data_IF_540237446236
#
_entry.id   IF_540237446236
#
_cell.length_a   1.000
_cell.length_b   1.000
_cell.length_c   1.000
_cell.angle_alpha   90.00
_cell.angle_beta   90.00
_cell.angle_gamma   90.00
#
_symmetry.space_group_name_H-M   'P 1'
#
loop_
_entity.id
_entity.type
_entity.pdbx_description
1 polymer ?
#
# COMPACT_ATOMS: atom_id res chain seq x y z
N UNK A 1 11.92 -19.12 -33.42
CA UNK A 1 10.43 -19.00 -33.99
C UNK A 1 10.24 -17.33 -33.46
N UNK A 2 10.83 -16.58 -34.56
CA UNK A 2 10.13 -15.85 -35.23
C UNK A 2 10.15 -14.61 -35.09
N UNK A 3 10.98 -13.62 -35.28
CA UNK A 3 10.02 -12.16 -35.53
C UNK A 3 9.15 -11.76 -36.04
N UNK A 4 8.22 -10.20 -36.00
CA UNK A 4 7.20 -10.08 -36.62
C UNK A 4 7.20 -8.36 -35.79
N UNK A 5 7.58 -7.45 -36.80
CA UNK A 5 7.22 -5.93 -37.07
C UNK A 5 6.16 -5.31 -36.91
N UNK A 6 6.39 -4.24 -36.14
CA UNK A 6 5.15 -3.31 -36.17
C UNK A 6 4.46 -2.76 -37.18
N UNK A 7 2.78 -2.60 -37.61
CA UNK A 7 2.23 -1.93 -38.69
C UNK A 7 2.13 0.06 -38.47
N UNK A 8 2.47 0.33 -39.54
CA UNK A 8 2.06 1.84 -39.61
C UNK A 8 0.53 2.15 -39.97
N UNK A 9 -0.05 2.92 -39.81
CA UNK A 9 -1.23 3.08 -40.31
C UNK A 9 -1.30 4.53 -40.99
N UNK A 10 -2.21 4.86 -42.45
CA UNK A 10 -2.28 5.47 -43.39
C UNK A 10 -3.40 6.91 -43.46
N UNK A 11 -3.19 8.16 -42.76
CA UNK A 11 -4.46 8.99 -43.51
C UNK A 11 -4.85 9.11 -44.60
N UNK A 12 -6.07 8.98 -45.30
CA UNK A 12 -6.89 9.16 -45.74
C UNK A 12 -7.11 10.86 -46.28
N UNK A 13 -7.38 11.65 -47.30
CA UNK A 13 -7.31 12.78 -47.65
C UNK A 13 -9.27 13.18 -47.99
N UNK A 14 -9.75 13.86 -47.58
CA UNK A 14 -11.00 14.23 -48.10
C UNK A 14 -11.34 15.27 -49.28
N UNK A 15 -12.29 15.45 -49.96
CA UNK A 15 -12.65 16.22 -50.76
C UNK A 15 -13.28 17.90 -50.35
N UNK A 16 -13.24 18.81 -51.14
CA UNK A 16 -13.81 20.09 -51.14
C UNK A 16 -15.36 19.83 -52.45
N UNK A 17 -16.83 20.10 -51.76
CA UNK A 17 -17.42 20.44 -52.45
C UNK A 17 -18.14 22.45 -51.30
N UNK A 18 -18.57 23.17 -52.95
CA UNK A 18 -18.90 24.60 -52.31
C UNK A 18 -20.42 24.00 -52.81
N UNK A 19 -21.10 24.90 -51.60
CA UNK A 19 -22.67 24.92 -52.01
C UNK A 19 -23.23 26.09 -50.79
N UNK A 20 -23.05 27.02 -52.22
CA UNK A 20 -23.17 28.59 -51.36
C UNK A 20 -24.97 29.19 -51.16
N UNK A 21 -26.10 28.31 -51.28
CA UNK A 21 -27.36 29.29 -51.50
C UNK A 21 -27.89 29.07 -50.30
N UNK A 22 -27.50 28.15 -48.89
CA UNK A 22 -28.00 27.19 -47.87
C UNK A 22 -27.90 28.55 -46.85
N UNK A 23 -27.00 29.64 -46.81
CA UNK A 23 -26.90 29.95 -45.95
C UNK A 23 -28.17 31.13 -44.96
N UNK A 24 -28.94 31.64 -45.63
CA UNK A 24 -29.65 32.69 -45.40
C UNK A 24 -30.80 32.10 -44.60
N UNK A 25 -31.55 30.69 -44.52
CA UNK A 25 -32.32 29.92 -43.98
C UNK A 25 -31.66 29.60 -42.44
N UNK A 26 -29.78 29.28 -42.54
CA UNK A 26 -29.69 28.87 -41.56
C UNK A 26 -29.66 30.38 -40.13
N UNK A 27 -29.80 31.53 -40.97
CA UNK A 27 -29.33 32.34 -39.72
C UNK A 27 -30.46 33.33 -38.89
N UNK A 28 -31.97 32.86 -39.42
CA UNK A 28 -32.75 32.79 -38.64
C UNK A 28 -33.07 32.20 -37.72
N UNK A 29 -32.83 30.70 -37.95
CA UNK A 29 -33.31 29.43 -37.13
C UNK A 29 -32.21 29.67 -35.80
N UNK A 30 -30.77 30.08 -36.31
CA UNK A 30 -29.57 30.35 -35.27
C UNK A 30 -30.23 31.45 -34.22
N UNK A 31 -31.00 32.68 -34.74
CA UNK A 31 -31.77 33.70 -34.05
C UNK A 31 -32.27 33.30 -32.55
N UNK A 32 -33.43 32.34 -33.10
CA UNK A 32 -34.31 31.22 -32.12
C UNK A 32 -33.27 30.66 -31.20
N UNK A 33 -32.83 30.18 -31.71
CA UNK A 33 -31.96 28.99 -30.87
C UNK A 33 -31.30 29.91 -29.91
N UNK A 34 -30.31 30.88 -30.08
CA UNK A 34 -29.72 31.66 -28.97
C UNK A 34 -30.66 32.64 -28.35
N UNK A 35 -31.81 32.78 -28.84
CA UNK A 35 -32.43 33.50 -27.52
C UNK A 35 -33.11 32.67 -26.76
N UNK A 36 -33.83 31.16 -26.96
CA UNK A 36 -34.36 30.40 -26.11
C UNK A 36 -32.93 29.99 -25.07
N UNK A 37 -31.96 29.64 -25.81
CA UNK A 37 -30.47 29.31 -24.85
C UNK A 37 -30.14 30.65 -23.72
N UNK A 38 -30.25 31.70 -24.11
CA UNK A 38 -30.20 32.78 -23.40
C UNK A 38 -31.54 33.22 -22.47
N UNK A 39 -32.67 32.68 -22.09
CA UNK A 39 -33.53 32.59 -21.52
C UNK A 39 -33.73 31.42 -20.57
N UNK A 40 -32.91 29.83 -21.13
CA UNK A 40 -32.65 28.72 -19.92
C UNK A 40 -31.30 29.32 -18.90
N UNK A 41 -30.44 29.56 -19.65
CA UNK A 41 -28.89 30.15 -18.99
C UNK A 41 -29.30 30.91 -17.92
N UNK A 42 -30.46 32.15 -18.12
CA UNK A 42 -30.82 32.76 -16.58
C UNK A 42 -32.03 32.43 -15.62
N UNK A 43 -32.80 31.30 -16.15
CA UNK A 43 -33.54 30.62 -15.30
C UNK A 43 -32.61 29.44 -14.96
N UNK A 44 -31.50 29.11 -15.55
CA UNK A 44 -30.62 28.36 -14.79
C UNK A 44 -29.76 28.59 -13.29
N UNK A 45 -29.20 30.19 -13.65
CA UNK A 45 -28.92 31.00 -12.40
C UNK A 45 -29.63 30.90 -11.53
N UNK A 46 -30.96 31.53 -11.41
CA UNK A 46 -31.96 31.45 -10.24
C UNK A 46 -31.89 30.19 -9.70
N UNK A 47 -32.03 29.40 -10.37
CA UNK A 47 -32.38 28.07 -9.75
C UNK A 47 -31.77 27.35 -9.04
N UNK A 48 -30.37 27.93 -9.47
CA UNK A 48 -28.63 27.15 -8.97
C UNK A 48 -28.49 28.04 -7.56
N UNK A 49 -29.25 29.25 -7.70
CA UNK A 49 -28.91 30.04 -6.42
C UNK A 49 -29.50 29.35 -5.59
N UNK A 50 -31.27 29.20 -5.84
CA UNK A 50 -32.11 28.89 -4.48
C UNK A 50 -31.90 27.42 -4.36
N UNK A 51 -31.06 26.04 -4.74
CA UNK A 51 -30.88 25.11 -4.95
C UNK A 51 -29.53 25.01 -4.27
N UNK A 52 -28.37 26.23 -3.97
CA UNK A 52 -27.41 26.36 -3.22
C UNK A 52 -27.90 27.08 -1.84
N UNK A 53 -28.47 27.01 -1.28
CA UNK A 53 -29.11 27.76 -0.10
C UNK A 53 -29.66 26.57 1.38
N UNK A 54 -29.48 25.07 0.66
CA UNK A 54 -29.45 24.09 1.36
C UNK A 54 -28.48 23.46 0.84
N UNK A 55 -27.15 23.67 0.68
CA UNK A 55 -25.94 23.17 0.24
C UNK A 55 -25.28 22.42 1.85
N UNK A 56 -25.56 21.55 2.31
CA UNK A 56 -24.98 21.36 3.96
C UNK A 56 -23.32 22.34 3.94
N UNK A 57 -23.39 23.06 4.24
CA UNK A 57 -22.01 23.58 4.68
C UNK A 57 -21.33 23.24 5.25
N UNK A 58 -20.07 22.67 4.83
CA UNK A 58 -18.90 21.64 5.54
C UNK A 58 -18.35 22.10 6.70
N UNK A 59 -18.50 21.84 7.54
CA UNK A 59 -18.16 22.62 8.95
C UNK A 59 -16.91 22.34 8.94
N UNK A 60 -16.12 23.79 9.61
CA UNK A 60 -14.79 23.40 9.47
C UNK A 60 -13.84 22.14 10.50
N UNK A 61 -13.35 21.55 10.19
CA UNK A 61 -12.84 20.30 11.27
C UNK A 61 -12.29 21.21 12.44
N UNK A 62 -11.95 22.46 12.74
CA UNK A 62 -11.64 23.37 13.98
C UNK A 62 -12.76 23.77 14.23
N UNK A 63 -13.92 23.39 13.62
CA UNK A 63 -15.19 24.34 14.52
C UNK A 63 -16.13 22.86 15.13
N UNK A 64 -15.39 21.65 14.88
CA UNK A 64 -16.07 20.90 15.55
C UNK A 64 -15.32 21.04 17.36
N UNK A 65 -13.73 21.36 17.14
CA UNK A 65 -13.72 21.42 18.77
C UNK A 65 -13.57 22.31 19.25
N UNK A 66 -14.70 23.50 19.17
CA UNK A 66 -14.92 24.33 19.72
C UNK A 66 -15.53 23.89 21.03
N UNK A 67 -15.79 22.62 20.81
CA UNK A 67 -16.96 22.37 22.07
C UNK A 67 -16.13 21.16 23.20
N UNK A 68 -14.40 21.19 22.65
CA UNK A 68 -13.49 20.13 23.54
C UNK A 68 -13.16 20.99 24.79
N UNK A 69 -13.20 20.67 25.94
CA UNK A 69 -12.55 20.61 27.01
C UNK A 69 -10.67 20.77 26.96
N UNK A 70 -10.41 21.57 27.95
CA UNK A 70 -9.49 21.43 28.09
C UNK A 70 -8.67 20.22 28.31
N UNK A 71 -9.32 19.57 28.97
CA UNK A 71 -9.19 17.31 29.33
C UNK A 71 -9.21 16.76 27.87
N UNK A 72 -10.34 17.51 26.98
CA UNK A 72 -10.86 16.52 25.69
C UNK A 72 -9.47 16.68 24.61
N UNK A 73 -8.81 18.10 24.83
CA UNK A 73 -7.87 18.57 23.80
C UNK A 73 -6.52 17.89 24.65
N UNK A 74 -6.23 17.29 25.91
CA UNK A 74 -5.47 16.98 26.24
C UNK A 74 -5.23 15.27 25.92
N UNK A 75 -6.99 14.82 25.82
CA UNK A 75 -6.72 13.55 25.55
C UNK A 75 -6.64 13.11 24.25
N UNK A 76 -7.02 13.89 23.40
CA UNK A 76 -7.00 14.01 21.56
C UNK A 76 -5.15 14.19 21.32
N UNK A 77 -4.53 14.83 22.39
CA UNK A 77 -3.02 14.76 22.22
C UNK A 77 -2.33 13.63 22.42
N UNK A 78 -3.01 13.28 23.69
CA UNK A 78 -2.30 11.89 24.25
C UNK A 78 -2.50 10.71 23.18
N UNK A 79 -3.91 10.59 22.71
CA UNK A 79 -4.27 9.55 21.51
C UNK A 79 -3.06 10.13 20.27
N UNK A 80 -3.56 10.89 19.79
CA UNK A 80 -2.30 11.02 18.63
C UNK A 80 -0.97 10.65 18.82
N UNK A 81 -0.18 11.10 19.59
CA UNK A 81 1.14 10.29 20.24
C UNK A 81 0.69 8.93 20.39
N UNK A 82 -0.01 8.39 20.81
CA UNK A 82 -0.14 6.76 20.52
C UNK A 82 -0.54 6.44 19.16
N UNK A 83 -0.79 7.13 18.50
CA UNK A 83 -1.23 6.25 16.89
C UNK A 83 0.00 6.61 16.43
N UNK A 84 1.04 7.64 16.34
CA UNK A 84 2.32 7.46 16.03
C UNK A 84 3.06 6.74 16.41
N UNK A 85 2.94 6.19 17.49
CA UNK A 85 3.87 5.21 18.68
C UNK A 85 3.41 3.83 17.62
N UNK A 86 2.37 3.63 17.83
CA UNK A 86 1.84 2.54 17.66
C UNK A 86 1.88 2.16 15.71
N UNK A 87 1.87 3.36 15.07
CA UNK A 87 2.39 3.15 13.23
C UNK A 87 3.65 3.13 13.27
N UNK A 88 4.97 3.27 14.37
CA UNK A 88 6.31 3.19 14.27
C UNK A 88 6.62 1.25 14.06
N UNK A 89 5.46 0.90 15.58
CA UNK A 89 6.11 -0.49 15.93
C UNK A 89 5.74 -1.13 14.89
N UNK A 90 4.37 -1.15 13.77
CA UNK A 90 3.74 -1.87 12.95
C UNK A 90 5.00 -1.67 11.59
N UNK A 91 5.82 -0.51 11.34
CA UNK A 91 6.75 -0.57 10.55
C UNK A 91 8.06 -1.22 11.07
N UNK A 92 8.36 -1.41 12.68
CA UNK A 92 9.38 -2.09 13.16
C UNK A 92 9.41 -3.86 12.78
N UNK A 93 7.83 -3.66 13.21
CA UNK A 93 7.47 -5.53 12.77
C UNK A 93 7.87 -5.94 11.33
N UNK A 94 7.61 -5.22 10.06
CA UNK A 94 7.86 -5.82 8.93
C UNK A 94 9.04 -5.23 8.65
N UNK A 95 9.91 -4.76 9.60
CA UNK A 95 11.20 -5.07 8.99
C UNK A 95 12.16 -5.78 9.25
N UNK A 96 11.74 -5.94 11.04
CA UNK A 96 12.29 -7.50 11.71
C UNK A 96 11.65 -9.06 11.10
N UNK A 97 10.17 -8.82 10.98
CA UNK A 97 9.93 -9.75 9.69
C UNK A 97 10.89 -9.98 8.31
N UNK A 98 11.11 -8.99 7.84
CA UNK A 98 12.13 -9.27 6.70
C UNK A 98 13.27 -9.81 7.18
N UNK A 99 14.16 -9.44 8.46
CA UNK A 99 15.15 -10.25 8.68
C UNK A 99 15.08 -11.34 8.95
N UNK A 100 14.00 -11.91 9.58
CA UNK A 100 13.55 -13.31 10.57
C UNK A 100 13.54 -13.98 8.84
N UNK A 101 12.53 -13.48 7.66
CA UNK A 101 12.50 -14.37 6.43
C UNK A 101 14.33 -14.50 5.73
N UNK A 102 14.40 -13.45 5.70
CA UNK A 102 16.40 -13.80 5.48
C UNK A 102 17.14 -14.05 5.98
N UNK A 103 16.83 -14.67 7.20
CA UNK A 103 18.01 -15.94 7.81
C UNK A 103 16.92 -17.15 7.37
N UNK A 104 15.83 -17.37 6.94
CA UNK A 104 15.25 -18.36 6.81
C UNK A 104 15.40 -18.62 5.14
N UNK A 105 15.58 -17.99 4.34
CA UNK A 105 16.18 -18.12 2.51
C UNK A 105 17.60 -18.43 3.04
N UNK A 106 18.54 -17.79 3.36
CA UNK A 106 19.69 -18.09 3.35
C UNK A 106 19.79 -20.10 3.97
N UNK A 107 19.43 -19.75 5.04
CA UNK A 107 19.66 -21.01 5.35
C UNK A 107 18.72 -22.39 4.88
N UNK A 108 17.69 -22.19 4.27
CA UNK A 108 17.17 -22.87 3.07
C UNK A 108 17.91 -23.32 1.99
N UNK A 109 18.64 -22.40 1.27
CA UNK A 109 19.38 -22.58 0.31
C UNK A 109 21.07 -23.57 0.54
N UNK A 110 21.52 -23.31 2.03
CA UNK A 110 22.60 -23.84 2.03
C UNK A 110 22.45 -25.54 2.32
N UNK A 111 20.84 -25.32 3.00
CA UNK A 111 20.38 -26.96 2.84
C UNK A 111 20.12 -28.02 1.90
N UNK A 112 19.65 -26.82 0.33
CA UNK A 112 19.29 -27.15 -0.65
C UNK A 112 20.98 -28.00 -1.05
N UNK A 113 21.63 -27.32 -1.38
CA UNK A 113 23.10 -26.97 -1.56
C UNK A 113 23.74 -28.16 -0.96
N UNK A 114 23.60 -28.66 0.24
CA UNK A 114 24.37 -29.88 1.18
C UNK A 114 23.30 -30.75 0.36
N UNK A 115 22.92 -31.04 0.58
CA UNK A 115 21.40 -32.34 -0.19
C UNK A 115 21.79 -32.44 -1.56
N UNK A 116 22.16 -31.80 -2.45
CA UNK A 116 22.33 -32.24 -3.94
C UNK A 116 23.97 -32.00 -3.85
N UNK A 117 24.60 -31.82 -2.93
CA UNK A 117 26.07 -32.55 -3.22
C UNK A 117 26.24 -34.08 -2.59
N UNK A 118 25.28 -33.98 -1.51
CA UNK A 118 25.52 -35.60 -1.03
C UNK A 118 24.77 -36.29 -1.96
N UNK A 119 23.87 -36.16 -2.75
CA UNK A 119 22.97 -37.06 -3.88
C UNK A 119 24.32 -37.13 -5.07
N UNK A 120 24.61 -36.11 -5.20
CA UNK A 120 26.13 -36.14 -5.89
C UNK A 120 26.85 -37.17 -6.28
N UNK A 121 27.85 -37.02 -4.77
CA UNK A 121 28.30 -37.72 -4.29
C UNK A 121 28.29 -38.78 -4.19
N UNK A 122 27.17 -39.62 -3.22
CA UNK A 122 26.51 -41.45 -3.79
C UNK A 122 26.32 -41.49 -5.11
N UNK A 123 25.84 -40.51 -6.54
CA UNK A 123 26.15 -41.33 -7.44
C UNK A 123 27.03 -41.59 -8.01
N UNK A 124 28.30 -40.69 -7.70
CA UNK A 124 29.54 -41.20 -8.32
C UNK A 124 30.15 -42.31 -7.74
N UNK A 125 29.90 -42.36 -6.67
CA UNK A 125 30.48 -43.60 -5.48
C UNK A 125 29.66 -45.21 -5.99
N UNK A 126 28.46 -44.92 -6.62
CA UNK A 126 27.75 -46.05 -7.17
C UNK A 126 27.74 -46.30 -8.70
N UNK A 127 27.81 -45.17 -9.42
CA UNK A 127 27.37 -45.54 -10.79
C UNK A 127 28.30 -44.51 -11.63
N UNK A 128 29.15 -45.24 -11.97
CA UNK A 128 30.73 -44.64 -13.10
C UNK A 128 29.59 -43.88 -14.28
N UNK A 129 28.21 -43.37 -14.12
CA UNK A 129 27.54 -42.86 -15.28
C UNK A 129 26.76 -41.52 -14.74
N UNK A 130 27.02 -40.62 -15.01
CA UNK A 130 26.58 -39.39 -14.85
C UNK A 130 25.39 -38.90 -15.61
N UNK A 131 24.08 -38.95 -14.92
CA UNK A 131 22.67 -38.75 -15.21
C UNK A 131 22.69 -37.59 -16.08
N UNK A 132 23.75 -36.27 -15.78
CA UNK A 132 23.30 -35.42 -17.44
C UNK A 132 24.10 -35.80 -17.86
N UNK A 133 24.03 -36.29 -19.31
CA UNK A 133 24.54 -36.42 -20.09
C UNK A 133 25.13 -35.09 -21.26
N UNK A 134 26.47 -34.05 -19.78
CA UNK A 134 27.39 -33.34 -20.37
C UNK A 134 28.64 -34.17 -20.35
N UNK A 135 28.62 -34.29 -21.65
CA UNK A 135 30.22 -34.32 -22.49
C UNK A 135 31.00 -33.59 -21.12
N UNK A 136 31.65 -34.58 -19.87
CA UNK A 136 32.52 -33.86 -19.39
C UNK A 136 34.27 -33.69 -19.94
N UNK A 137 34.31 -32.58 -21.03
CA UNK A 137 35.71 -31.95 -21.65
C UNK A 137 36.57 -32.12 -19.97
N UNK A 138 37.56 -32.51 -19.82
CA UNK A 138 38.46 -32.48 -18.82
C UNK A 138 38.64 -30.97 -18.54
N UNK A 139 38.60 -30.14 -19.70
CA UNK A 139 39.30 -28.65 -19.15
C UNK A 139 37.82 -27.87 -18.32
N UNK A 140 36.46 -28.51 -18.35
CA UNK A 140 35.52 -27.78 -17.20
C UNK A 140 35.21 -27.93 -16.28
N UNK A 141 35.87 -29.33 -15.57
CA UNK A 141 35.92 -29.90 -14.01
C UNK A 141 36.62 -28.90 -12.97
N UNK A 142 38.06 -27.92 -13.40
CA UNK A 142 39.00 -27.40 -13.13
C UNK A 142 37.96 -26.03 -12.55
N UNK A 143 36.86 -25.55 -13.35
CA UNK A 143 36.02 -24.38 -12.61
C UNK A 143 34.65 -24.84 -11.88
N UNK A 144 34.05 -26.21 -12.35
CA UNK A 144 32.99 -26.50 -11.43
C UNK A 144 33.90 -26.86 -10.10
N UNK A 145 35.12 -27.20 -10.25
CA UNK A 145 35.47 -27.63 -8.79
C UNK A 145 36.03 -26.19 -7.94
N UNK A 146 36.55 -25.21 -8.62
CA UNK A 146 36.94 -23.90 -8.22
C UNK A 146 35.66 -23.08 -7.46
N UNK A 147 34.16 -23.13 -8.46
CA UNK A 147 32.98 -22.69 -7.88
C UNK A 147 32.52 -23.56 -6.55
N UNK A 148 33.40 -24.93 -6.09
CA UNK A 148 32.56 -25.27 -5.44
C UNK A 148 33.70 -25.56 -4.16
N UNK A 149 35.12 -25.33 -4.42
CA UNK A 149 36.06 -25.68 -3.75
C UNK A 149 36.28 -24.08 -2.63
N UNK A 150 36.12 -23.32 -3.20
CA UNK A 150 36.06 -21.90 -2.66
C UNK A 150 35.01 -21.58 -1.67
N UNK A 151 34.30 -22.72 -2.19
CA UNK A 151 32.54 -22.54 -0.72
C UNK A 151 33.13 -24.30 0.26
N UNK A 152 33.70 -25.30 -0.36
CA UNK A 152 33.57 -26.17 0.68
C UNK A 152 34.22 -25.93 1.42
N UNK A 153 35.42 -25.46 2.17
CA UNK A 153 36.41 -25.08 3.16
C UNK A 153 35.66 -24.13 4.15
N UNK A 154 34.30 -23.47 3.69
CA UNK A 154 33.41 -22.83 4.53
C UNK A 154 32.60 -23.49 4.78
N UNK A 155 31.88 -24.34 3.92
CA UNK A 155 30.65 -25.36 4.09
C UNK A 155 31.04 -26.18 5.37
N UNK A 156 32.23 -27.29 4.97
CA UNK A 156 32.66 -28.80 5.51
C UNK A 156 32.83 -28.06 7.37
N UNK A 157 33.25 -26.85 7.71
CA UNK A 157 33.14 -26.73 8.95
C UNK A 157 32.39 -25.51 9.63
N UNK A 158 30.93 -25.00 8.49
CA UNK A 158 29.95 -24.39 8.88
C UNK A 158 28.74 -25.14 9.55
N UNK A 159 28.67 -26.05 8.55
CA UNK A 159 27.33 -27.42 8.84
C UNK A 159 26.72 -27.24 9.71
N UNK A 160 27.72 -27.92 11.05
CA UNK A 160 27.19 -28.90 12.51
C UNK A 160 27.08 -27.15 13.97
N UNK A 161 27.90 -25.85 13.60
CA UNK A 161 27.72 -25.02 14.03
C UNK A 161 26.72 -24.12 13.60
N UNK A 162 26.15 -24.41 12.50
CA UNK A 162 25.07 -23.24 11.89
C UNK A 162 23.91 -23.37 12.79
N UNK A 163 23.31 -24.43 13.26
CA UNK A 163 21.76 -24.99 13.89
C UNK A 163 21.59 -24.02 15.30
N UNK A 164 22.89 -24.11 16.14
CA UNK A 164 22.62 -23.61 17.36
C UNK A 164 22.75 -21.59 17.09
N UNK A 165 23.45 -21.55 16.19
CA UNK A 165 24.08 -19.76 15.88
C UNK A 165 22.61 -18.90 15.27
N UNK A 166 21.92 -19.96 14.41
CA UNK A 166 21.12 -19.65 13.22
C UNK A 166 19.47 -19.95 14.51
N UNK A 167 19.56 -20.47 15.57
CA UNK A 167 18.39 -20.87 16.19
C UNK A 167 18.51 -19.67 17.41
N UNK A 168 19.64 -18.85 17.97
CA UNK A 168 19.85 -18.21 18.51
C UNK A 168 19.46 -17.03 18.13
N UNK A 169 20.19 -16.57 17.38
CA UNK A 169 19.33 -15.39 16.06
C UNK A 169 17.77 -15.70 16.01
N UNK A 170 16.88 -16.33 15.57
CA UNK A 170 16.26 -16.27 15.16
C UNK A 170 15.09 -15.85 16.58
N UNK A 171 15.38 -17.04 17.71
CA UNK A 171 14.77 -16.89 18.72
C UNK A 171 14.75 -15.11 19.33
N UNK A 172 16.10 -14.80 19.32
CA UNK A 172 16.08 -13.29 19.60
C UNK A 172 15.26 -12.21 19.23
N UNK A 173 15.45 -12.65 17.64
CA UNK A 173 14.26 -12.17 16.90
C UNK A 173 13.16 -12.07 16.96
N UNK A 174 12.65 -13.54 17.24
CA UNK A 174 11.37 -13.51 17.84
C UNK A 174 10.78 -13.36 18.60
N UNK A 175 11.60 -13.30 20.09
CA UNK A 175 11.29 -12.40 21.42
C UNK A 175 10.95 -10.97 20.81
N UNK A 176 11.26 -9.64 20.42
CA UNK A 176 11.73 -9.07 19.78
C UNK A 176 10.34 -8.83 19.03
N UNK A 177 10.02 -9.32 18.45
CA UNK A 177 8.82 -9.38 17.40
C UNK A 177 7.67 -9.34 18.27
N UNK A 178 8.15 -10.69 19.52
CA UNK A 178 6.67 -10.62 20.61
C UNK A 178 6.08 -9.74 21.61
N UNK A 179 7.96 -8.93 22.13
CA UNK A 179 7.75 -7.70 22.86
C UNK A 179 7.24 -6.40 21.58
N UNK A 180 7.42 -6.19 20.38
CA UNK A 180 6.65 -5.11 19.83
C UNK A 180 5.58 -5.21 19.60
N UNK A 181 4.98 -6.62 19.04
CA UNK A 181 3.41 -6.68 19.48
C UNK A 181 2.57 -6.91 20.31
N UNK A 182 3.12 -6.87 22.10
CA UNK A 182 2.50 -6.80 23.06
C UNK A 182 2.24 -4.94 23.05
N UNK A 183 3.10 -4.53 23.13
CA UNK A 183 3.43 -3.12 22.75
C UNK A 183 2.52 -2.37 22.26
N UNK A 184 2.58 -2.50 21.21
CA UNK A 184 1.55 -1.76 19.77
C UNK A 184 0.31 -2.14 20.13
N UNK A 185 0.13 -3.43 21.14
CA UNK A 185 -1.46 -3.91 20.87
C UNK A 185 -1.82 -2.76 22.57
N UNK A 186 -1.11 -2.57 23.68
CA UNK A 186 -1.13 -1.97 24.53
C UNK A 186 -1.47 -0.39 24.13
N UNK A 187 -0.66 0.06 23.26
CA UNK A 187 -0.56 1.56 22.34
C UNK A 187 -2.18 1.66 21.25
N UNK A 188 -2.41 0.90 20.79
CA UNK A 188 -3.45 0.55 20.24
C UNK A 188 -4.99 0.64 21.15
N UNK A 189 -4.77 0.07 22.34
CA UNK A 189 -5.71 -0.26 23.13
C UNK A 189 -6.00 1.51 24.02
N UNK A 190 -4.83 2.15 24.36
CA UNK A 190 -4.97 3.09 24.85
C UNK A 190 -5.50 4.36 24.13
N UNK A 191 -4.97 4.22 22.94
CA UNK A 191 -5.47 4.96 22.04
C UNK A 191 -6.79 4.92 21.68
N UNK A 192 -7.47 3.83 21.43
CA UNK A 192 -9.23 3.85 21.04
C UNK A 192 -9.76 4.13 22.26
N UNK A 193 -9.55 3.83 23.97
CA UNK A 193 -10.21 4.34 24.99
C UNK A 193 -9.78 5.73 25.06
N UNK A 194 -8.83 6.22 25.06
CA UNK A 194 -8.77 7.69 24.78
C UNK A 194 -9.56 8.92 23.48
N UNK A 195 -9.50 8.34 22.53
CA UNK A 195 -10.81 8.70 21.68
C UNK A 195 -12.08 8.51 21.97
N UNK A 196 -12.48 7.38 22.43
CA UNK A 196 -13.70 7.05 22.70
C UNK A 196 -14.43 7.94 23.71
N UNK A 197 -12.99 8.19 24.91
CA UNK A 197 -13.95 8.73 25.68
C UNK A 197 -13.69 10.17 25.80
N UNK A 198 -12.70 10.53 25.03
CA UNK A 198 -13.03 12.50 24.10
C UNK A 198 -14.18 12.16 23.57
N UNK A 199 -14.48 11.51 22.89
CA UNK A 199 -15.62 11.74 21.89
C UNK A 199 -17.43 11.99 22.44
N UNK A 200 -17.26 10.75 23.78
CA UNK A 200 -18.31 10.84 24.19
C UNK A 200 -18.84 11.66 25.29
N UNK A 201 -17.51 12.34 25.71
CA UNK A 201 -17.95 13.44 26.48
C UNK A 201 -18.21 14.79 25.47
N UNK A 202 -17.30 15.37 24.29
CA UNK A 202 -17.96 15.96 23.61
C UNK A 202 -19.17 16.18 22.34
N UNK A 203 -19.42 14.89 22.58
CA UNK A 203 -21.03 14.56 22.15
C UNK A 203 -21.84 14.72 22.94
N UNK A 204 -21.53 14.39 23.94
CA UNK A 204 -22.48 14.65 25.24
C UNK A 204 -23.07 16.19 25.72
N UNK A 205 -21.98 16.65 25.62
CA UNK A 205 -22.06 18.23 25.79
C UNK A 205 -22.59 19.04 24.37
N UNK A 206 -22.45 18.41 23.18
CA UNK A 206 -22.91 18.97 22.10
C UNK A 206 -24.73 18.65 22.00
N UNK A 207 -25.03 17.85 22.56
CA UNK A 207 -26.73 17.19 22.54
C UNK A 207 -27.13 18.31 23.84
N UNK A 208 -26.16 18.26 24.93
CA UNK A 208 -26.86 19.75 25.63
C UNK A 208 -27.53 20.89 24.66
N UNK A 209 -26.18 21.53 24.19
CA UNK A 209 -26.13 22.60 23.98
C UNK A 209 -27.23 22.44 22.81
N UNK A 210 -27.66 21.92 21.88
CA UNK A 210 -28.46 21.59 21.13
C UNK A 210 -29.86 21.39 21.30
N UNK A 211 -30.08 20.93 22.52
CA UNK A 211 -31.47 20.69 23.51
C UNK A 211 -31.89 22.25 23.92
N UNK A 212 -30.72 22.85 24.52
CA UNK A 212 -31.09 23.95 24.50
C UNK A 212 -31.68 25.13 23.93
N UNK A 213 -30.74 24.97 22.52
CA UNK A 213 -31.20 26.12 21.73
C UNK A 213 -32.31 25.67 20.88
N UNK A 214 -32.82 24.74 20.38
CA UNK A 214 -34.18 23.97 20.71
C UNK A 214 -35.42 24.39 21.25
N UNK A 215 -35.35 24.46 22.44
CA UNK A 215 -36.17 24.92 23.49
C UNK A 215 -36.54 25.97 23.17
N UNK A 216 -34.93 27.08 23.32
CA UNK A 216 -35.60 28.70 22.96
C UNK A 216 -36.19 29.39 22.21
N UNK A 217 -35.64 27.85 21.01
CA UNK A 217 -36.68 28.60 19.72
C UNK A 217 -38.26 28.22 19.58
N UNK A 218 -38.57 27.33 20.08
CA UNK A 218 -40.00 26.73 20.65
C UNK A 218 -40.56 27.66 21.69
N UNK A 219 -40.09 28.51 22.64
CA UNK A 219 -40.77 29.68 23.09
C UNK A 219 -40.75 30.85 22.56
#
# INVERSE_FOLDING_TARGET
>A
MSDKEPLLEQHDKLPIDNDSDNENKSFSQWRQYFNEQKTDAKNKKLNDEIKHTNKDIPVSVFQLFRFADRIDILLIIIAFCFVLLHGFFMLANVILFGRITGLFATTSFAVDCHNQYENFASTIINNTVCPFGIDLNPLNYDRLHKLCHYDNKIISSTLTPLTPLFRENVMYLVYWFFGLSILAFVCISLEYICWKVATRRQTTRMSVLLFRSLIQRVS
#
